data_IF_182888206805
#
_entry.id   IF_182888206805
#
_cell.length_a   1.000
_cell.length_b   1.000
_cell.length_c   1.000
_cell.angle_alpha   90.00
_cell.angle_beta   90.00
_cell.angle_gamma   90.00
#
_symmetry.space_group_name_H-M   'P 1'
#
loop_
_entity.id
_entity.type
_entity.pdbx_description
1 polymer ?
#
# COMPACT_ATOMS: atom_id res chain seq x y z
N UNK A 1 -4.94 -9.32 3.12
CA UNK A 1 -4.98 -7.85 2.04
C UNK A 1 -5.38 -7.30 1.40
N UNK A 2 -5.61 -7.01 0.27
CA UNK A 2 -6.04 -6.13 -0.68
C UNK A 2 -7.19 -6.07 -0.49
N UNK A 3 -8.30 -7.25 -0.36
CA UNK A 3 -9.92 -7.33 -0.35
C UNK A 3 -10.14 -5.97 1.26
N UNK A 4 -9.18 -6.12 1.92
CA UNK A 4 -9.60 -4.81 2.99
C UNK A 4 -9.20 -3.59 2.97
N UNK A 5 -8.55 -3.79 1.86
CA UNK A 5 -7.81 -1.91 1.39
C UNK A 5 -8.58 -1.90 0.40
N UNK A 6 -9.20 -2.38 -0.49
CA UNK A 6 -10.16 -1.95 -1.19
C UNK A 6 -11.64 -2.01 -0.69
N UNK A 7 -12.01 -1.99 0.51
CA UNK A 7 -13.15 -2.06 1.38
C UNK A 7 -13.58 -0.31 2.24
N UNK A 8 -12.41 0.55 2.04
CA UNK A 8 -11.95 1.37 2.29
C UNK A 8 -12.44 2.67 1.39
N UNK A 9 -13.64 3.21 1.75
CA UNK A 9 -14.73 4.81 0.89
C UNK A 9 -14.06 4.92 -0.13
N UNK A 10 -12.46 5.48 0.17
CA UNK A 10 -11.59 5.94 -0.96
C UNK A 10 -10.92 5.61 -1.79
N UNK A 11 -10.60 4.07 -1.42
CA UNK A 11 -10.25 3.05 -2.12
C UNK A 11 -10.91 2.63 -3.37
N UNK A 12 -10.26 2.99 -4.81
CA UNK A 12 -10.63 2.39 -5.91
C UNK A 12 -9.94 1.25 -6.17
N UNK A 13 -8.89 0.82 -6.45
CA UNK A 13 -8.15 -0.50 -6.21
C UNK A 13 -6.55 -0.42 -5.67
N UNK A 14 -6.13 -1.45 -5.21
CA UNK A 14 -5.10 -1.90 -4.15
C UNK A 14 -4.28 -2.64 -4.73
N UNK A 15 -3.32 -2.84 -4.77
CA UNK A 15 -2.01 -4.28 -4.78
C UNK A 15 -0.80 -4.11 -3.93
N UNK A 16 -0.83 -5.21 -3.79
CA UNK A 16 -0.11 -5.80 -2.29
C UNK A 16 0.72 -6.68 -2.86
N UNK A 17 2.42 -6.25 -2.60
CA UNK A 17 3.46 -6.43 -3.66
C UNK A 17 4.43 -6.42 -2.00
N UNK A 18 5.95 -7.53 -2.18
CA UNK A 18 6.59 -7.59 -1.42
C UNK A 18 7.76 -6.46 -1.79
N UNK A 19 8.23 -5.38 -0.76
CA UNK A 19 9.24 -4.58 -1.54
C UNK A 19 10.40 -4.36 -0.39
N UNK A 20 11.75 -4.31 -0.92
CA UNK A 20 13.18 -4.80 -0.58
C UNK A 20 12.85 -3.47 0.62
N UNK A 21 13.20 -4.01 1.86
CA UNK A 21 13.84 -2.62 2.52
C UNK A 21 14.95 -2.45 2.84
N UNK A 22 15.63 -1.56 3.16
CA UNK A 22 16.99 -0.79 3.70
C UNK A 22 17.81 -1.63 4.17
N UNK A 23 17.04 -2.69 4.79
CA UNK A 23 17.88 -3.25 6.05
C UNK A 23 16.83 -4.46 6.51
N UNK A 24 17.09 -5.51 5.60
CA UNK A 24 16.90 -6.98 6.06
C UNK A 24 15.67 -8.15 5.09
N UNK A 25 14.99 -8.55 5.66
CA UNK A 25 13.96 -8.93 4.52
C UNK A 25 12.86 -8.24 3.87
N UNK A 26 11.76 -9.06 2.56
CA UNK A 26 11.36 -8.00 2.19
C UNK A 26 9.90 -7.54 2.94
N UNK A 27 9.25 -6.56 2.66
CA UNK A 27 8.13 -5.70 3.52
C UNK A 27 7.21 -5.53 3.15
N UNK A 28 5.92 -5.45 3.82
CA UNK A 28 4.62 -5.35 2.75
C UNK A 28 4.40 -3.85 2.74
N UNK A 29 4.46 -4.07 1.12
CA UNK A 29 4.19 -2.71 0.40
C UNK A 29 3.12 -2.86 -0.25
N UNK A 30 1.84 -1.81 0.04
CA UNK A 30 0.68 -1.32 -0.63
C UNK A 30 0.77 0.14 -1.92
N UNK A 31 0.62 -0.40 -3.17
CA UNK A 31 0.39 0.41 -3.94
C UNK A 31 -1.25 0.62 -4.18
N UNK A 32 -1.67 2.13 -4.15
CA UNK A 32 -3.05 2.25 -4.03
C UNK A 32 -3.39 3.38 -5.05
N UNK A 33 -5.15 2.84 -6.23
CA UNK A 33 -5.77 4.30 -6.69
C UNK A 33 -6.79 4.44 -5.56
N UNK A 34 -6.58 5.81 -5.42
CA UNK A 34 -8.19 6.69 -4.96
C UNK A 34 -9.45 6.45 -5.70
N UNK A 35 -10.38 6.56 -5.32
CA UNK A 35 -11.55 7.18 -6.27
C UNK A 35 -11.71 8.39 -6.83
N UNK A 36 -11.91 8.77 -7.68
CA UNK A 36 -12.08 10.68 -8.21
C UNK A 36 -12.37 10.95 -7.08
N UNK A 37 -11.83 12.68 -6.75
CA UNK A 37 -12.27 13.43 -5.93
C UNK A 37 -12.00 12.79 -4.39
N UNK A 38 -11.43 12.01 -3.71
CA UNK A 38 -11.45 11.04 -2.87
C UNK A 38 -9.95 11.62 -2.61
N UNK A 39 -9.11 11.94 -0.96
CA UNK A 39 -8.64 12.30 -0.41
C UNK A 39 -8.05 11.18 0.94
N UNK A 40 -6.91 10.95 1.11
CA UNK A 40 -6.62 9.55 1.75
C UNK A 40 -4.96 9.98 2.51
N UNK A 41 -4.81 10.21 3.61
CA UNK A 41 -3.20 10.50 4.32
C UNK A 41 -2.91 8.53 4.11
N UNK A 42 -1.46 8.40 3.96
CA UNK A 42 -1.01 7.03 4.32
C UNK A 42 -1.58 6.61 5.92
N UNK A 43 -1.49 7.69 6.43
CA UNK A 43 -1.55 7.50 8.07
C UNK A 43 -3.04 6.81 8.66
N UNK A 44 -3.53 7.72 7.59
CA UNK A 44 -5.68 7.55 7.84
C UNK A 44 -5.56 5.55 7.04
N UNK A 45 -4.87 5.44 6.21
CA UNK A 45 -5.33 4.02 5.69
C UNK A 45 -4.39 2.64 6.60
N UNK A 46 -3.09 2.95 7.30
CA UNK A 46 -2.84 2.30 8.03
C UNK A 46 -3.83 2.44 9.44
N UNK A 47 -4.00 3.22 9.87
CA UNK A 47 -4.82 2.93 11.10
C UNK A 47 -5.93 2.26 10.28
N UNK A 48 -6.92 2.76 9.45
CA UNK A 48 -7.53 1.50 9.17
C UNK A 48 -7.68 0.26 8.86
N UNK A 49 -6.47 -0.26 8.51
CA UNK A 49 -5.19 -2.10 8.21
C UNK A 49 -5.65 -1.98 9.91
N UNK A 50 -5.03 -0.90 10.56
CA UNK A 50 -4.52 -2.15 11.78
C UNK A 50 -5.66 -2.16 12.61
N UNK A 51 -6.80 -1.67 12.72
CA UNK A 51 -8.33 -1.66 13.12
C UNK A 51 -8.71 -3.11 12.59
N UNK A 52 -8.79 -4.00 11.23
CA UNK A 52 -9.09 -5.09 10.51
C UNK A 52 -8.33 -6.13 10.21
N UNK A 53 -6.81 -5.88 10.68
CA UNK A 53 -6.08 -7.09 9.99
C UNK A 53 -5.10 -7.38 11.24
N UNK A 54 -4.47 -8.81 11.30
CA UNK A 54 -3.35 -8.97 12.48
C UNK A 54 -1.90 -7.57 11.58
N UNK A 55 -1.66 -7.50 13.12
CA UNK A 55 0.14 -6.09 12.91
C UNK A 55 0.58 -6.80 11.42
N UNK A 56 1.20 -8.29 11.23
CA UNK A 56 1.98 -8.59 10.53
C UNK A 56 1.57 -8.12 8.80
N UNK A 57 0.58 -8.18 8.64
CA UNK A 57 -0.64 -7.65 7.81
C UNK A 57 -0.81 -6.29 6.94
N UNK A 58 -0.44 -5.27 8.17
CA UNK A 58 -0.36 -3.87 8.23
C UNK A 58 0.34 -3.71 7.11
N UNK A 59 0.19 -3.06 5.67
CA UNK A 59 1.74 -2.72 4.75
C UNK A 59 2.71 -1.52 5.51
N UNK A 60 3.76 -1.68 5.74
CA UNK A 60 4.77 -0.97 6.12
C UNK A 60 4.80 0.41 5.03
N UNK A 61 4.88 -0.30 3.91
CA UNK A 61 4.95 1.01 2.82
C UNK A 61 3.68 1.36 1.92
N UNK A 62 3.29 2.50 2.03
CA UNK A 62 1.97 3.11 1.21
C UNK A 62 2.24 3.83 0.03
N UNK A 63 2.03 3.92 -1.32
CA UNK A 63 2.60 4.74 -2.59
C UNK A 63 1.06 4.91 -3.36
N UNK A 64 0.81 5.64 -2.91
CA UNK A 64 -0.78 6.50 -4.26
C UNK A 64 -0.30 6.75 -5.18
N UNK A 65 -1.03 6.23 -6.63
CA UNK A 65 -0.93 6.28 -7.70
C UNK A 65 -1.83 7.05 -8.49
N UNK A 66 -1.87 8.03 -9.59
CA UNK A 66 -2.90 7.72 -10.04
C UNK A 66 -3.98 6.81 -10.92
N UNK A 67 -3.16 5.79 -11.09
CA UNK A 67 -3.68 4.48 -11.57
C UNK A 67 -2.83 2.76 -11.72
N UNK A 68 -3.03 2.23 -11.42
CA UNK A 68 -2.34 1.08 -10.88
C UNK A 68 -2.01 0.38 -12.49
N UNK A 69 -0.56 0.13 -13.04
CA UNK A 69 -0.57 -0.31 -14.11
C UNK A 69 -1.14 -1.74 -14.48
N UNK A 70 -1.78 -2.08 -15.67
CA UNK A 70 -2.96 -3.25 -15.64
C UNK A 70 -2.72 -3.89 -16.93
N UNK A 71 -2.93 -5.12 -17.20
CA UNK A 71 -2.49 -6.00 -18.75
C UNK A 71 -4.04 -5.33 -19.20
N UNK A 72 -4.06 -5.86 -20.67
CA UNK A 72 -4.76 -5.67 -21.22
C UNK A 72 -6.75 -5.98 -20.95
N UNK A 73 -6.69 -7.37 -20.13
CA UNK A 73 -7.58 -8.07 -19.40
C UNK A 73 -7.71 -7.34 -18.18
N UNK A 74 -7.43 -6.02 -17.95
CA UNK A 74 -7.21 -5.42 -16.28
C UNK A 74 -6.66 -5.76 -15.11
N UNK A 75 -5.78 -6.87 -15.57
CA UNK A 75 -5.36 -7.37 -14.25
C UNK A 75 -3.94 -6.22 -13.54
N UNK A 76 -3.98 -6.10 -12.62
CA UNK A 76 -2.58 -5.39 -12.14
C UNK A 76 -1.33 -6.14 -12.30
N UNK A 77 -0.36 -5.34 -12.95
CA UNK A 77 0.83 -6.13 -13.08
C UNK A 77 1.66 -5.86 -11.62
N UNK A 78 1.55 -6.35 -10.69
CA UNK A 78 1.73 -6.65 -9.70
C UNK A 78 4.00 -6.85 -10.11
N UNK A 79 4.33 -7.39 -11.33
CA UNK A 79 5.75 -7.38 -11.52
C UNK A 79 6.44 -6.88 -11.53
N UNK A 80 5.72 -5.34 -12.02
CA UNK A 80 6.15 -3.61 -12.38
C UNK A 80 6.70 -3.47 -10.98
N UNK A 81 4.90 -3.12 -10.47
CA UNK A 81 5.74 -2.52 -9.30
C UNK A 81 6.17 -3.17 -8.30
N UNK A 82 6.62 -4.74 -8.33
CA UNK A 82 8.16 -5.15 -7.69
C UNK A 82 9.12 -4.89 -7.82
N UNK A 83 9.45 -4.20 -9.23
CA UNK A 83 10.39 -4.23 -9.96
C UNK A 83 10.69 -2.86 -9.30
N UNK A 84 9.79 -2.05 -9.41
CA UNK A 84 9.93 -0.62 -9.24
C UNK A 84 10.12 -0.30 -7.75
N UNK A 85 9.28 -1.18 -6.67
CA UNK A 85 10.01 -1.31 -5.47
C UNK A 85 9.23 0.13 -4.54
N UNK A 86 9.78 0.31 -3.58
CA UNK A 86 10.11 1.82 -3.11
C UNK A 86 10.89 3.03 -3.42
N UNK A 87 9.73 3.74 -4.06
CA UNK A 87 10.26 4.84 -4.59
C UNK A 87 10.24 6.07 -4.28
N UNK A 88 10.90 7.09 -4.60
CA UNK A 88 11.01 8.49 -3.71
C UNK A 88 9.14 9.29 -3.35
N UNK A 89 8.12 8.88 -3.99
CA UNK A 89 6.57 8.89 -3.64
C UNK A 89 5.98 7.32 -2.69
N UNK A 90 6.94 7.22 -2.09
CA UNK A 90 6.87 5.94 -1.18
C UNK A 90 6.83 6.32 -0.04
N UNK A 91 5.47 6.84 1.16
CA UNK A 91 5.67 6.72 2.29
C UNK A 91 5.91 5.30 2.89
N UNK A 92 6.88 5.54 4.11
CA UNK A 92 7.55 4.32 5.06
C UNK A 92 7.02 4.72 6.83
N UNK A 93 6.23 3.78 7.22
CA UNK A 93 5.71 4.03 8.45
C UNK A 93 7.13 4.28 9.38
N UNK A 94 8.38 3.54 9.21
CA UNK A 94 9.51 3.92 9.96
C UNK A 94 9.97 5.20 9.80
N UNK A 95 9.91 5.60 8.82
CA UNK A 95 10.36 7.17 8.35
C UNK A 95 9.39 8.21 9.01
N UNK A 96 8.19 7.99 9.34
CA UNK A 96 7.19 8.41 9.81
C UNK A 96 7.03 8.68 11.22
N UNK A 97 7.80 8.02 12.09
CA UNK A 97 8.01 8.18 13.23
C UNK A 97 6.37 7.90 13.97
N UNK A 98 5.81 6.90 12.86
CA UNK A 98 4.18 6.50 13.40
C UNK A 98 4.46 5.05 13.87
N UNK A 99 4.15 5.31 15.31
CA UNK A 99 3.93 3.32 16.12
C UNK A 99 3.02 2.78 16.22
N UNK A 100 2.81 1.73 15.67
CA UNK A 100 2.10 0.37 15.66
C UNK A 100 2.35 -0.41 16.98
N UNK A 101 1.46 -0.50 17.53
CA UNK A 101 1.33 -1.52 18.45
C UNK A 101 1.21 -2.79 17.96
N UNK A 102 2.30 -3.51 18.53
CA UNK A 102 2.10 -4.89 18.17
C UNK A 102 0.90 -6.03 19.02
#
# INVERSE_FOLDING_TARGET
MEKTINSHPAVLESAVIAAKADLGEDDVMVCVALKPGASLAPEELIEYCVDRMAYFMVPRFVRFMAALPKTPTERVRKFQLREEGVTPDTWDIEKSGMKIKR
#
